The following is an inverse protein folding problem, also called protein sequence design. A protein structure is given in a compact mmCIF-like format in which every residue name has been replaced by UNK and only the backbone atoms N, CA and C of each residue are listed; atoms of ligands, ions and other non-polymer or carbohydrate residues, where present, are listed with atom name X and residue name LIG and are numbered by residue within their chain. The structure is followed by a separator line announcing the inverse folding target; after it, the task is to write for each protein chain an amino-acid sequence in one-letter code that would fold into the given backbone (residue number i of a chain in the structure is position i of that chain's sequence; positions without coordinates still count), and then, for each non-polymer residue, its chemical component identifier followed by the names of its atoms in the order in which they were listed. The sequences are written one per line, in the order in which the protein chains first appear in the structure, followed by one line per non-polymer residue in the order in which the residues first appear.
data_IF_648188744435
#
_entry.id   IF_648188744435
#
_cell.length_a   1.000
_cell.length_b   1.000
_cell.length_c   1.000
_cell.angle_alpha   90.00
_cell.angle_beta   90.00
_cell.angle_gamma   90.00
#
_symmetry.space_group_name_H-M   'P 1'
#
loop_
_entity.id
_entity.type
_entity.pdbx_description
1 polymer ?
#
# COMPACT_ATOMS: atom_id res chain seq x y z
N UNK A 1 -15.26 7.53 7.80
CA UNK A 1 -14.37 8.14 6.84
C UNK A 1 -13.83 7.57 5.59
N UNK A 2 -13.95 7.64 4.45
CA UNK A 2 -14.04 7.36 3.23
C UNK A 2 -12.28 7.00 3.23
N UNK A 3 -11.33 6.17 2.54
CA UNK A 3 -9.89 6.44 2.54
C UNK A 3 -9.43 7.12 1.59
N UNK A 4 -8.26 7.38 1.47
CA UNK A 4 -7.81 8.39 -0.09
C UNK A 4 -7.57 7.44 -0.90
N UNK A 5 -7.73 8.46 -1.86
CA UNK A 5 -7.97 7.88 -3.63
C UNK A 5 -6.73 7.18 -3.80
N UNK A 6 -5.95 6.46 -4.48
CA UNK A 6 -4.83 5.59 -4.94
C UNK A 6 -4.42 6.30 -5.89
N UNK A 7 -3.32 6.80 -5.89
CA UNK A 7 -2.73 7.26 -7.35
C UNK A 7 -2.86 6.26 -8.19
N UNK A 8 -2.82 6.49 -9.74
CA UNK A 8 -2.42 5.18 -10.44
C UNK A 8 -1.03 4.92 -10.80
N UNK A 9 -1.01 3.76 -10.96
CA UNK A 9 0.47 3.14 -11.27
C UNK A 9 0.85 3.87 -12.29
N UNK A 10 2.76 4.22 -13.03
CA UNK A 10 3.17 4.64 -14.09
C UNK A 10 2.88 3.98 -15.31
N UNK A 11 2.21 2.15 -14.51
CA UNK A 11 2.11 1.70 -16.04
C UNK A 11 0.86 2.15 -16.51
N UNK A 12 -0.06 2.86 -15.75
CA UNK A 12 -1.43 3.23 -16.27
C UNK A 12 -2.49 2.33 -15.73
N UNK A 13 -2.00 1.53 -14.86
CA UNK A 13 -3.18 0.53 -14.74
C UNK A 13 -3.65 0.68 -13.24
N UNK A 14 -4.31 0.56 -12.60
CA UNK A 14 -4.92 0.83 -10.91
C UNK A 14 -4.62 -0.14 -10.21
N UNK A 15 -4.11 -0.09 -9.21
CA UNK A 15 -3.40 -0.79 -8.03
C UNK A 15 -4.34 -0.98 -7.24
N UNK A 16 -3.70 -2.02 -6.29
CA UNK A 16 -5.06 -2.79 -5.33
C UNK A 16 -4.30 -2.60 -4.01
N UNK A 17 -4.97 -2.50 -3.26
CA UNK A 17 -4.72 -1.89 -1.80
C UNK A 17 -4.71 -3.77 -1.37
N UNK A 18 -3.81 -3.87 -0.87
CA UNK A 18 -3.31 -5.59 -0.54
C UNK A 18 -3.05 -5.82 1.16
N UNK A 19 -3.48 -6.52 1.62
CA UNK A 19 -3.17 -7.08 3.39
C UNK A 19 -2.78 -8.32 3.63
N UNK A 20 -1.66 -8.40 4.63
CA UNK A 20 -1.46 -9.39 5.12
C UNK A 20 -1.44 -10.08 6.74
N UNK A 21 -1.42 -10.49 7.37
CA UNK A 21 -1.15 -10.99 9.08
C UNK A 21 0.14 -11.49 9.09
N UNK A 22 0.28 -11.30 10.01
CA UNK A 22 1.88 -12.13 10.78
C UNK A 22 2.03 -11.72 12.37
N UNK A 23 2.11 -12.89 12.86
CA UNK A 23 2.76 -13.26 14.02
C UNK A 23 3.65 -12.12 14.49
N UNK A 24 3.90 -11.64 15.52
CA UNK A 24 4.63 -10.72 16.06
C UNK A 24 5.85 -11.60 17.06
N UNK A 25 7.13 -10.86 17.48
CA UNK A 25 7.97 -11.69 18.45
C UNK A 25 7.49 -12.23 19.39
N UNK A 26 6.51 -11.10 20.25
CA UNK A 26 5.71 -11.51 21.24
C UNK A 26 4.59 -12.56 21.15
N UNK A 27 4.33 -13.05 20.42
CA UNK A 27 3.32 -13.79 19.68
C UNK A 27 1.83 -13.19 19.49
N UNK A 28 1.94 -11.93 19.28
CA UNK A 28 0.49 -10.90 18.62
C UNK A 28 0.41 -10.89 17.39
N UNK A 29 -0.60 -11.32 17.09
CA UNK A 29 -1.31 -10.71 15.68
C UNK A 29 -1.43 -9.50 15.44
N UNK A 30 -0.45 -9.52 13.93
CA UNK A 30 -0.34 -8.08 13.71
C UNK A 30 -0.71 -7.66 12.41
N UNK A 31 -1.54 -6.95 11.59
CA UNK A 31 -1.80 -6.85 10.18
C UNK A 31 -0.75 -5.41 9.58
N UNK A 32 -0.46 -5.59 8.33
CA UNK A 32 0.11 -4.50 7.44
C UNK A 32 -0.29 -4.58 6.17
N UNK A 33 -0.79 -3.57 5.58
CA UNK A 33 -1.29 -2.86 4.90
C UNK A 33 -0.09 -2.74 3.74
N UNK A 34 -0.59 -2.92 2.25
CA UNK A 34 0.87 -1.99 1.13
C UNK A 34 0.03 -2.05 -0.39
N UNK A 35 -0.22 -1.50 -1.27
CA UNK A 35 -0.59 -0.78 -2.57
C UNK A 35 0.61 -2.01 -3.22
N UNK A 36 -0.54 -2.32 -4.36
CA UNK A 36 0.59 -2.89 -5.04
C UNK A 36 -0.03 -3.09 -6.57
N UNK A 37 0.79 -2.89 -7.72
CA UNK A 37 0.56 -3.18 -8.90
C UNK A 37 0.50 -4.25 -9.66
N UNK A 38 -0.63 -5.38 -10.03
CA UNK A 38 -0.20 -6.82 -10.41
C UNK A 38 -0.05 -6.97 -11.73
N UNK A 39 0.10 -5.30 -12.25
CA UNK A 39 0.54 -5.45 -13.80
C UNK A 39 2.00 -5.43 -14.20
N UNK A 40 3.31 -4.52 -13.48
CA UNK A 40 3.95 -3.69 -13.21
C UNK A 40 4.93 -4.21 -12.32
N UNK A 41 4.11 -4.87 -11.39
CA UNK A 41 4.94 -5.28 -9.87
C UNK A 41 5.67 -4.48 -8.68
N UNK A 42 5.18 -3.17 -9.00
CA UNK A 42 5.29 -1.98 -7.89
C UNK A 42 4.32 -2.19 -6.99
N UNK A 43 5.35 -1.98 -5.81
CA UNK A 43 4.42 -1.91 -4.71
C UNK A 43 4.82 -1.00 -3.59
N UNK A 44 3.95 -0.33 -2.14
CA UNK A 44 4.28 0.12 -1.37
C UNK A 44 4.88 -0.37 -0.24
N UNK A 45 5.73 0.30 0.50
CA UNK A 45 6.06 0.17 1.65
C UNK A 45 4.94 -0.64 3.44
N UNK A 46 5.09 -1.72 3.43
CA UNK A 46 4.07 -2.37 4.29
C UNK A 46 3.82 -1.33 5.50
N UNK A 47 2.51 -1.07 5.65
CA UNK A 47 2.69 -0.06 7.03
C UNK A 47 1.01 -0.50 7.83
N UNK A 48 1.03 -0.13 9.09
CA UNK A 48 -0.04 -0.36 9.94
C UNK A 48 -1.61 -0.29 9.87
N UNK A 49 -1.26 0.64 8.78
CA UNK A 49 -3.28 1.00 8.56
C UNK A 49 -2.85 1.56 6.66
N UNK A 50 -4.36 1.27 6.25
CA UNK A 50 -4.39 1.11 5.15
C UNK A 50 -4.76 2.63 4.64
N UNK A 51 -4.63 3.79 5.23
CA UNK A 51 -4.54 4.96 4.92
C UNK A 51 -2.96 5.25 4.99
N UNK A 52 -2.26 4.89 5.77
CA UNK A 52 -0.60 4.69 5.58
C UNK A 52 0.12 4.25 4.61
N UNK A 53 -0.72 3.38 4.14
CA UNK A 53 -0.06 2.04 3.17
C UNK A 53 -0.59 3.12 1.61
N UNK A 54 -1.45 3.77 1.52
CA UNK A 54 -2.26 4.35 0.63
C UNK A 54 -1.20 5.98 0.12
N UNK A 55 -1.31 6.69 1.71
CA UNK A 55 -0.41 7.70 1.27
C UNK A 55 1.13 7.65 1.03
N UNK A 56 2.04 6.68 1.24
CA UNK A 56 2.96 6.24 1.14
C UNK A 56 3.43 5.63 -0.30
N UNK A 57 2.08 4.96 -0.73
CA UNK A 57 2.54 5.03 -2.39
C UNK A 57 2.45 6.14 -2.96
N UNK A 58 0.88 7.16 -2.99
CA UNK A 58 0.68 8.33 -3.68
C UNK A 58 1.64 8.79 -3.21
N UNK A 59 2.78 9.75 -2.37
CA UNK A 59 4.02 9.98 -2.04
C UNK A 59 4.91 9.58 -2.82
N UNK A 60 5.16 8.23 -3.28
CA UNK A 60 6.29 7.79 -4.17
C UNK A 60 5.86 8.34 -5.82
N UNK A 61 4.63 8.27 -5.82
CA UNK A 61 4.38 8.11 -7.32
C UNK A 61 4.01 9.85 -7.33
N UNK A 62 3.72 10.65 -6.79
CA UNK A 62 3.58 12.29 -6.49
C UNK A 62 5.15 13.04 -6.53
N UNK A 63 6.17 12.07 -5.86
CA UNK A 63 7.31 12.93 -5.48
C UNK A 63 8.05 12.44 -6.83
N UNK A 64 7.69 11.42 -8.03
CA UNK A 64 8.62 11.14 -9.39
C UNK A 64 8.11 12.49 -10.06
N UNK A 65 7.19 13.22 -10.03
CA UNK A 65 6.80 14.32 -11.22
C UNK A 65 7.93 15.08 -11.60
#
# INVERSE_FOLDING_TARGET
MSLPKITPCKCGRQPELMEYNYVDIKGYYRRRYYVYCPHCGAESSSMETRTKAIKTWNYGREGDS
#
